data_IF_085895443403
#
_entry.id   IF_085895443403
#
_cell.length_a   1.000
_cell.length_b   1.000
_cell.length_c   1.000
_cell.angle_alpha   90.00
_cell.angle_beta   90.00
_cell.angle_gamma   90.00
#
_symmetry.space_group_name_H-M   'P 1'
#
loop_
_entity.id
_entity.type
_entity.pdbx_description
1 polymer ?
#
# COMPACT_ATOMS: atom_id res chain seq x y z
N UNK A 1 10.76 -35.92 28.48
CA UNK A 1 11.13 -34.76 27.17
C UNK A 1 12.75 -34.91 26.81
N UNK A 2 13.20 -35.66 25.76
CA UNK A 2 14.23 -36.29 25.11
C UNK A 2 15.44 -35.01 25.61
N UNK A 3 16.41 -35.98 25.95
CA UNK A 3 18.01 -35.11 25.87
C UNK A 3 17.92 -34.93 24.21
N UNK A 4 18.36 -33.35 23.78
CA UNK A 4 18.51 -33.22 22.79
C UNK A 4 19.86 -33.80 22.50
N UNK A 5 20.19 -34.16 21.52
CA UNK A 5 21.50 -34.96 21.22
C UNK A 5 22.30 -33.92 20.71
N UNK A 6 23.58 -34.44 20.75
CA UNK A 6 24.74 -32.85 20.82
C UNK A 6 25.03 -32.05 19.22
N UNK A 7 24.41 -32.96 18.45
CA UNK A 7 24.37 -32.02 17.36
C UNK A 7 22.72 -31.48 17.12
N UNK A 8 21.85 -31.29 17.96
CA UNK A 8 20.78 -30.11 17.72
C UNK A 8 21.70 -29.05 18.42
N UNK A 9 22.32 -28.93 19.64
CA UNK A 9 22.64 -27.96 20.20
C UNK A 9 23.76 -27.10 19.54
N UNK A 10 24.30 -27.77 18.60
CA UNK A 10 25.26 -27.39 17.51
C UNK A 10 24.66 -26.31 16.46
N UNK A 11 23.26 -26.94 16.13
CA UNK A 11 22.30 -26.18 14.54
C UNK A 11 21.86 -25.19 15.63
N UNK A 12 21.46 -25.26 16.85
CA UNK A 12 20.53 -24.21 17.21
C UNK A 12 21.70 -22.73 17.49
N UNK A 13 22.60 -22.93 17.71
CA UNK A 13 23.95 -21.97 18.11
C UNK A 13 23.64 -22.05 16.70
N UNK A 14 24.03 -22.28 15.50
CA UNK A 14 24.58 -22.02 14.33
C UNK A 14 23.10 -21.00 13.83
N UNK A 15 22.09 -21.11 14.66
CA UNK A 15 20.73 -20.23 14.04
C UNK A 15 20.91 -19.05 14.73
N UNK A 16 21.85 -18.94 15.70
CA UNK A 16 21.63 -17.92 16.56
C UNK A 16 20.48 -17.80 17.68
N UNK A 17 19.98 -19.08 18.17
CA UNK A 17 19.07 -19.14 19.00
C UNK A 17 19.84 -19.83 20.40
N UNK A 18 20.77 -18.68 20.69
CA UNK A 18 21.11 -19.63 22.25
C UNK A 18 22.06 -18.14 23.05
N UNK A 19 22.02 -18.33 24.19
CA UNK A 19 21.57 -20.13 24.57
C UNK A 19 20.57 -19.83 25.16
N UNK A 20 20.18 -21.17 25.38
CA UNK A 20 18.99 -21.80 25.44
C UNK A 20 19.19 -21.67 27.45
N UNK A 21 17.98 -20.98 27.62
CA UNK A 21 17.77 -21.02 29.40
C UNK A 21 17.12 -22.01 29.96
N UNK A 22 17.91 -22.73 30.79
CA UNK A 22 17.74 -23.93 31.81
C UNK A 22 16.94 -23.64 32.83
N UNK A 23 15.85 -24.54 32.72
CA UNK A 23 15.17 -23.49 34.29
C UNK A 23 15.45 -24.62 35.61
N UNK A 24 16.13 -23.50 36.47
CA UNK A 24 17.30 -23.68 37.80
C UNK A 24 16.65 -25.09 38.76
N UNK A 25 15.32 -25.38 38.87
CA UNK A 25 14.98 -26.63 39.40
C UNK A 25 14.43 -27.84 39.04
N UNK A 26 15.37 -28.28 38.09
CA UNK A 26 15.30 -29.80 37.69
C UNK A 26 16.62 -30.67 38.80
N UNK A 27 15.93 -31.41 39.20
CA UNK A 27 16.48 -32.75 39.87
C UNK A 27 17.43 -33.70 38.78
N UNK A 28 18.58 -33.81 38.87
CA UNK A 28 19.54 -34.34 38.17
C UNK A 28 19.32 -35.72 37.76
N UNK A 29 18.77 -36.19 36.67
CA UNK A 29 18.94 -37.74 36.04
C UNK A 29 19.74 -38.56 36.41
N UNK A 30 19.18 -39.61 36.62
CA UNK A 30 20.28 -40.52 37.52
C UNK A 30 20.83 -41.20 36.21
N UNK A 31 22.23 -41.55 36.25
CA UNK A 31 23.08 -41.80 34.81
C UNK A 31 22.80 -43.66 34.84
N UNK A 32 22.01 -43.96 34.02
CA UNK A 32 21.81 -45.41 33.57
C UNK A 32 22.85 -45.65 32.67
N UNK A 33 23.43 -46.62 32.75
CA UNK A 33 24.53 -47.18 31.71
C UNK A 33 24.00 -47.80 30.65
N UNK A 34 24.00 -46.78 29.30
CA UNK A 34 24.14 -48.36 27.92
C UNK A 34 25.16 -48.68 27.44
N UNK A 35 24.88 -50.03 27.26
CA UNK A 35 25.81 -51.14 26.81
C UNK A 35 26.22 -50.95 25.17
N UNK A 36 27.42 -51.09 24.66
CA UNK A 36 27.12 -50.86 23.41
C UNK A 36 26.83 -51.83 22.34
N UNK A 37 26.94 -51.77 20.92
CA UNK A 37 25.77 -52.75 19.89
C UNK A 37 26.81 -52.39 18.38
N UNK A 38 27.05 -53.18 18.14
CA UNK A 38 28.27 -52.85 17.15
C UNK A 38 28.70 -52.27 15.53
N UNK A 39 29.30 -52.02 15.10
CA UNK A 39 29.65 -51.64 13.42
C UNK A 39 30.09 -52.73 13.09
N UNK A 40 29.84 -52.40 11.49
CA UNK A 40 30.46 -53.18 9.93
C UNK A 40 29.08 -53.49 9.26
N UNK A 41 29.03 -53.37 7.95
CA UNK A 41 30.28 -53.47 7.11
C UNK A 41 29.78 -52.55 5.85
N UNK A 42 30.94 -52.50 4.74
CA UNK A 42 31.27 -51.76 3.16
C UNK A 42 30.75 -53.11 2.17
N UNK A 43 29.71 -52.73 1.52
CA UNK A 43 30.00 -53.77 0.57
C UNK A 43 29.55 -53.13 -1.12
N UNK A 44 30.84 -53.02 -2.01
CA UNK A 44 30.78 -52.19 -3.32
C UNK A 44 30.49 -53.48 -4.20
N UNK A 45 29.22 -53.06 -5.22
CA UNK A 45 29.60 -53.69 -6.63
C UNK A 45 29.16 -52.61 -7.44
N UNK A 46 29.37 -53.24 -8.80
CA UNK A 46 30.10 -52.11 -9.84
C UNK A 46 29.23 -52.60 -10.89
N UNK A 47 28.70 -52.30 -12.04
CA UNK A 47 28.22 -52.37 -13.40
C UNK A 47 27.31 -52.24 -13.81
N UNK A 48 26.70 -51.86 -14.92
CA UNK A 48 26.95 -51.16 -16.27
C UNK A 48 25.69 -50.69 -17.29
N UNK A 49 25.31 -50.08 -17.85
CA UNK A 49 24.84 -50.35 -19.07
C UNK A 49 23.08 -49.31 -19.35
N UNK A 50 23.42 -48.38 -19.94
CA UNK A 50 22.80 -47.55 -21.06
C UNK A 50 21.53 -48.07 -21.41
N UNK A 51 20.10 -46.95 -21.79
CA UNK A 51 19.87 -46.93 -22.75
C UNK A 51 19.26 -45.36 -22.89
N UNK A 52 20.10 -45.08 -24.45
CA UNK A 52 19.81 -44.11 -25.59
C UNK A 52 18.76 -42.22 -25.33
N UNK A 53 19.58 -41.83 -26.07
CA UNK A 53 19.06 -40.58 -26.40
C UNK A 53 17.96 -40.49 -27.12
N UNK A 54 17.26 -39.10 -27.38
CA UNK A 54 16.24 -39.06 -28.30
C UNK A 54 17.05 -37.38 -29.06
N UNK A 55 17.68 -37.30 -29.48
CA UNK A 55 17.90 -35.58 -29.67
C UNK A 55 16.75 -35.34 -31.34
N UNK A 56 16.24 -34.22 -31.88
CA UNK A 56 16.30 -33.52 -32.89
C UNK A 56 16.41 -32.29 -32.69
N UNK A 57 17.00 -31.55 -33.54
CA UNK A 57 17.11 -30.20 -33.99
C UNK A 57 16.43 -29.65 -35.02
N UNK A 58 16.53 -28.89 -35.60
CA UNK A 58 16.02 -27.19 -35.56
C UNK A 58 14.86 -26.54 -36.41
N UNK A 59 14.52 -25.29 -35.83
CA UNK A 59 13.51 -24.72 -35.94
C UNK A 59 14.30 -23.34 -36.54
N UNK A 60 14.02 -22.76 -37.55
CA UNK A 60 14.75 -21.52 -38.30
C UNK A 60 14.31 -20.23 -37.85
N UNK A 61 14.97 -19.42 -37.90
CA UNK A 61 15.18 -17.91 -37.70
C UNK A 61 14.30 -17.30 -38.99
N UNK A 62 13.50 -16.71 -38.73
CA UNK A 62 12.45 -15.77 -39.39
C UNK A 62 12.52 -14.23 -38.79
N UNK A 63 14.19 -13.64 -39.07
CA UNK A 63 13.70 -12.22 -39.43
C UNK A 63 12.51 -11.34 -39.80
N UNK A 64 11.59 -10.70 -38.67
CA UNK A 64 10.91 -9.63 -38.87
C UNK A 64 10.90 -8.41 -38.53
N UNK A 65 11.69 -7.62 -39.37
CA UNK A 65 11.76 -5.90 -38.88
C UNK A 65 10.83 -5.69 -38.56
N UNK A 66 10.99 -4.69 -37.45
CA UNK A 66 9.97 -3.69 -36.48
C UNK A 66 8.89 -2.81 -37.55
N UNK A 67 7.55 -2.87 -37.61
CA UNK A 67 7.19 -1.51 -38.04
C UNK A 67 7.14 -0.45 -37.06
N UNK A 68 6.96 1.00 -37.97
CA UNK A 68 7.68 2.36 -36.90
C UNK A 68 6.30 2.01 -36.23
N UNK A 69 6.73 2.58 -34.53
CA UNK A 69 5.75 3.48 -33.97
C UNK A 69 4.70 4.05 -34.33
N UNK A 70 3.36 3.57 -34.20
CA UNK A 70 2.10 4.19 -34.68
C UNK A 70 1.51 4.68 -33.07
N UNK A 71 1.48 5.55 -32.80
CA UNK A 71 0.93 6.11 -32.05
C UNK A 71 -0.58 6.03 -30.86
N UNK A 72 -0.31 4.84 -30.35
CA UNK A 72 -1.88 4.27 -29.67
C UNK A 72 -2.40 5.09 -28.84
N UNK A 73 -3.42 5.46 -29.13
CA UNK A 73 -4.08 6.65 -27.59
C UNK A 73 -4.34 5.58 -26.39
N UNK A 74 -3.67 5.91 -25.51
CA UNK A 74 -4.13 4.94 -24.48
C UNK A 74 -4.66 5.16 -23.05
N UNK A 75 -6.26 5.06 -23.75
CA UNK A 75 -7.40 5.27 -23.10
C UNK A 75 -8.48 4.27 -22.67
N UNK A 76 -7.98 3.21 -23.17
CA UNK A 76 -8.51 1.80 -22.52
C UNK A 76 -9.06 1.61 -21.55
N UNK A 77 -8.36 2.33 -20.76
CA UNK A 77 -8.39 1.53 -19.09
C UNK A 77 -9.92 1.36 -18.62
N UNK A 78 -11.09 1.92 -19.28
CA UNK A 78 -12.36 1.67 -18.49
C UNK A 78 -13.96 1.95 -19.45
N UNK A 79 -13.06 1.53 -20.85
CA UNK A 79 -14.65 2.12 -21.84
C UNK A 79 -15.38 0.52 -21.88
N UNK A 80 -15.40 -0.57 -20.98
CA UNK A 80 -15.89 -1.83 -21.08
C UNK A 80 -16.88 -2.12 -20.07
N UNK A 81 -17.27 -0.76 -19.32
CA UNK A 81 -18.08 -1.40 -18.20
C UNK A 81 -19.88 -0.88 -18.84
N UNK A 82 -20.53 -2.21 -18.38
CA UNK A 82 -21.87 -1.73 -19.47
C UNK A 82 -22.72 -0.66 -18.49
N UNK A 83 -23.70 -0.01 -18.72
CA UNK A 83 -24.39 0.78 -18.55
C UNK A 83 -25.18 0.23 -17.20
N UNK A 84 -25.09 0.69 -16.12
CA UNK A 84 -26.10 -0.22 -15.08
C UNK A 84 -27.26 0.63 -15.28
N UNK A 85 -28.56 -0.40 -15.43
CA UNK A 85 -29.86 0.09 -15.60
C UNK A 85 -30.41 0.99 -14.81
N UNK A 86 -30.39 2.35 -14.91
CA UNK A 86 -31.27 3.65 -14.10
C UNK A 86 -32.36 3.70 -13.73
N UNK A 87 -33.60 2.71 -12.99
CA UNK A 87 -35.01 2.85 -12.83
C UNK A 87 -34.94 2.35 -11.22
N UNK A 88 -34.76 3.07 -10.71
CA UNK A 88 -35.30 3.24 -8.68
C UNK A 88 -36.36 4.25 -9.07
N UNK A 89 -37.68 3.90 -8.11
CA UNK A 89 -38.77 4.80 -8.29
C UNK A 89 -38.59 5.73 -7.13
N UNK A 90 -39.37 6.73 -7.36
CA UNK A 90 -39.24 8.35 -6.45
C UNK A 90 -40.54 8.20 -5.70
N UNK A 91 -39.66 8.05 -4.45
CA UNK A 91 -41.25 7.95 -3.01
C UNK A 91 -40.75 9.48 -2.83
N UNK A 92 -42.08 10.19 -2.93
CA UNK A 92 -42.70 11.70 -2.94
C UNK A 92 -42.58 11.14 -0.99
N UNK A 93 -42.06 12.22 -0.17
CA UNK A 93 -42.25 12.62 0.91
C UNK A 93 -42.79 13.88 1.24
N UNK A 94 -43.96 13.88 1.68
CA UNK A 94 -44.92 15.13 2.12
C UNK A 94 -44.09 16.17 3.13
N UNK A 95 -44.25 17.64 2.52
CA UNK A 95 -43.59 18.93 3.14
C UNK A 95 -44.23 18.80 4.42
N UNK A 96 -43.92 19.31 5.58
CA UNK A 96 -44.15 19.32 6.72
C UNK A 96 -43.74 21.16 7.05
N UNK A 97 -44.80 21.86 7.37
CA UNK A 97 -44.89 23.57 7.25
C UNK A 97 -44.06 23.57 8.60
N UNK A 98 -43.45 24.01 9.03
CA UNK A 98 -43.01 24.71 10.64
C UNK A 98 -42.78 26.38 10.43
N UNK A 99 -43.76 26.55 11.12
CA UNK A 99 -44.34 28.19 11.79
C UNK A 99 -43.37 28.29 12.30
N UNK A 100 -42.49 29.86 12.68
CA UNK A 100 -41.57 30.34 13.36
C UNK A 100 -42.58 30.79 14.31
N UNK A 101 -41.77 30.43 15.82
CA UNK A 101 -42.09 30.78 16.90
C UNK A 101 -41.87 32.74 17.27
N UNK A 102 -42.85 33.21 17.73
CA UNK A 102 -42.42 35.19 18.11
C UNK A 102 -41.68 34.83 19.26
N UNK A 103 -40.92 35.65 18.96
CA UNK A 103 -39.97 36.23 20.43
C UNK A 103 -40.55 37.39 21.72
N UNK A 104 -40.39 37.38 22.85
CA UNK A 104 -40.73 38.06 23.49
C UNK A 104 -39.64 39.49 23.77
N UNK A 105 -40.44 40.78 24.01
CA UNK A 105 -39.78 42.15 24.08
C UNK A 105 -39.21 42.25 25.04
N UNK A 106 -38.30 43.33 25.53
CA UNK A 106 -37.50 43.36 26.81
C UNK A 106 -37.97 44.16 27.98
N UNK A 107 -37.62 43.84 29.64
CA UNK A 107 -38.12 44.94 30.27
C UNK A 107 -36.12 45.42 30.71
N UNK A 108 -37.00 46.45 30.97
CA UNK A 108 -35.62 47.33 31.85
C UNK A 108 -35.27 47.55 32.94
N UNK A 109 -33.76 47.38 33.44
CA UNK A 109 -33.37 47.71 34.64
C UNK A 109 -31.75 48.03 34.46
N UNK A 110 -31.53 49.13 34.70
CA UNK A 110 -30.13 49.69 34.79
C UNK A 110 -29.45 49.00 35.92
N UNK A 111 -28.16 48.81 35.10
CA UNK A 111 -26.93 49.30 35.80
C UNK A 111 -25.63 49.19 34.97
N UNK A 112 -25.32 50.28 33.85
CA UNK A 112 -24.43 50.72 33.47
C UNK A 112 -22.84 51.16 33.73
N UNK A 113 -21.95 50.15 34.10
CA UNK A 113 -20.17 50.74 33.09
C UNK A 113 -19.05 49.90 33.98
N UNK A 114 -19.43 49.35 33.23
CA UNK A 114 -17.92 48.07 33.42
C UNK A 114 -17.19 47.22 32.67
N UNK A 115 -18.24 47.43 31.23
CA UNK A 115 -17.90 46.37 30.11
C UNK A 115 -17.03 46.87 28.37
N UNK A 116 -17.23 48.61 28.94
CA UNK A 116 -16.70 49.67 27.81
C UNK A 116 -15.11 49.23 27.38
N UNK A 117 -14.96 47.77 27.20
CA UNK A 117 -13.18 47.64 26.62
C UNK A 117 -13.81 45.87 25.56
N UNK A 118 -14.65 45.79 24.81
CA UNK A 118 -14.74 44.47 23.90
C UNK A 118 -14.28 45.02 22.38
N UNK A 119 -13.79 44.92 21.95
CA UNK A 119 -13.02 44.94 20.54
C UNK A 119 -14.01 44.35 19.60
N UNK A 120 -14.62 44.90 18.66
CA UNK A 120 -15.26 44.84 17.84
C UNK A 120 -14.96 43.26 17.14
N UNK A 121 -15.79 42.50 16.76
CA UNK A 121 -15.13 41.48 16.33
C UNK A 121 -14.68 41.36 15.01
N UNK A 122 -13.46 41.40 14.48
CA UNK A 122 -13.37 41.51 13.00
C UNK A 122 -14.06 40.80 12.46
N UNK A 123 -14.51 41.84 11.15
CA UNK A 123 -15.25 40.69 10.09
C UNK A 123 -14.53 39.90 9.39
N UNK A 124 -15.72 38.73 9.76
CA UNK A 124 -15.47 37.18 9.26
C UNK A 124 -14.86 37.87 7.69
N UNK A 125 -13.90 36.84 6.74
CA UNK A 125 -13.18 36.61 6.06
C UNK A 125 -14.32 36.33 4.89
N UNK A 126 -14.40 37.13 4.19
CA UNK A 126 -15.46 36.45 2.94
C UNK A 126 -15.32 35.25 2.77
N UNK A 127 -16.16 34.12 2.41
CA UNK A 127 -15.68 32.74 2.21
C UNK A 127 -15.43 32.93 0.60
N UNK A 128 -14.43 32.79 0.77
CA UNK A 128 -13.49 32.57 -1.01
C UNK A 128 -14.43 31.58 -2.04
N UNK A 129 -14.85 32.42 -2.94
CA UNK A 129 -15.17 31.12 -4.05
C UNK A 129 -14.37 29.87 -4.09
N UNK A 130 -15.00 28.67 -4.40
CA UNK A 130 -14.10 27.65 -4.61
C UNK A 130 -13.17 27.59 -5.22
N UNK A 131 -12.20 27.36 -4.66
CA UNK A 131 -10.77 26.79 -5.88
C UNK A 131 -11.15 26.05 -6.77
N UNK A 132 -11.14 26.45 -8.35
CA UNK A 132 -11.77 25.73 -8.99
C UNK A 132 -10.33 24.41 -9.11
N UNK A 133 -10.71 23.30 -8.87
CA UNK A 133 -9.86 22.09 -9.30
C UNK A 133 -8.85 22.36 -10.36
N UNK A 134 -7.83 21.70 -10.40
CA UNK A 134 -6.23 21.53 -10.96
C UNK A 134 -6.78 20.92 -12.17
N UNK A 135 -6.71 21.19 -14.06
CA UNK A 135 -6.75 20.26 -14.47
C UNK A 135 -5.25 19.14 -14.99
N UNK A 136 -6.17 18.01 -15.66
CA UNK A 136 -4.90 17.06 -15.80
C UNK A 136 -3.09 17.52 -16.13
N UNK A 137 -3.22 18.45 -17.12
CA UNK A 137 -2.58 19.28 -17.73
C UNK A 137 -1.59 20.23 -16.86
N UNK A 138 -2.40 20.87 -15.73
CA UNK A 138 -1.70 21.54 -14.54
C UNK A 138 -1.05 20.75 -13.75
N UNK A 139 -1.68 19.49 -13.56
CA UNK A 139 -0.76 18.33 -12.32
C UNK A 139 0.00 17.79 -12.73
N UNK A 140 0.20 17.72 -14.17
CA UNK A 140 1.37 16.61 -15.28
C UNK A 140 2.19 18.01 -15.08
N UNK A 141 2.20 19.30 -15.15
CA UNK A 141 3.61 20.16 -15.42
C UNK A 141 4.08 20.09 -13.42
N UNK A 142 3.55 20.25 -12.88
CA UNK A 142 3.74 20.45 -11.08
C UNK A 142 5.31 19.85 -10.71
N UNK A 143 5.85 20.64 -9.97
CA UNK A 143 6.94 19.90 -9.35
C UNK A 143 6.36 19.58 -8.31
N UNK A 144 7.20 18.85 -7.20
CA UNK A 144 7.10 18.43 -6.04
C UNK A 144 6.38 18.74 -5.01
N UNK A 145 6.39 20.69 -4.57
CA UNK A 145 6.37 20.99 -3.98
C UNK A 145 4.50 22.00 -4.20
N UNK A 146 4.90 21.65 -5.20
CA UNK A 146 3.35 22.06 -5.92
C UNK A 146 2.32 21.01 -6.20
N UNK A 147 2.95 19.83 -6.38
CA UNK A 147 2.06 18.65 -6.63
C UNK A 147 1.53 18.23 -5.04
N UNK A 148 2.46 18.69 -4.04
CA UNK A 148 1.75 18.30 -2.84
C UNK A 148 0.59 18.99 -2.11
N UNK A 149 1.13 20.36 -2.55
CA UNK A 149 0.23 21.28 -1.91
C UNK A 149 -1.05 21.61 -2.78
N UNK A 150 -1.14 20.95 -4.43
CA UNK A 150 -2.38 21.12 -5.09
C UNK A 150 -2.90 19.23 -4.29
N UNK A 151 -2.89 18.45 -3.72
CA UNK A 151 -3.48 17.59 -3.11
C UNK A 151 -4.01 17.72 -1.85
N UNK A 152 -3.29 18.64 -0.73
CA UNK A 152 -3.66 19.19 0.19
C UNK A 152 -5.29 20.09 -0.16
N UNK A 153 -4.99 20.56 -1.37
CA UNK A 153 -6.25 21.51 -1.56
C UNK A 153 -6.98 20.83 -2.54
N UNK A 154 -7.49 19.12 -2.73
CA UNK A 154 -7.75 19.29 -4.26
C UNK A 154 -9.16 19.07 -3.89
N UNK A 155 -10.27 19.03 -5.04
CA UNK A 155 -11.25 19.62 -4.25
C UNK A 155 -12.04 18.30 -5.67
N UNK A 156 -11.48 17.73 -6.46
CA UNK A 156 -11.74 16.84 -7.57
C UNK A 156 -12.75 15.71 -7.63
N UNK A 157 -13.33 15.20 -6.26
CA UNK A 157 -13.78 14.05 -6.13
C UNK A 157 -14.70 14.60 -4.55
N UNK A 158 -15.56 13.34 -4.45
CA UNK A 158 -16.79 13.66 -3.34
C UNK A 158 -15.69 13.74 -2.08
N UNK A 159 -14.81 12.37 -2.31
CA UNK A 159 -13.89 12.40 -1.13
C UNK A 159 -13.28 13.79 -0.11
N UNK A 160 -13.09 14.89 -1.09
CA UNK A 160 -12.83 15.67 -0.57
C UNK A 160 -13.87 16.31 0.58
N UNK A 161 -15.26 16.30 0.75
CA UNK A 161 -16.00 16.69 1.58
C UNK A 161 -16.01 16.07 2.42
N UNK A 162 -15.60 14.78 2.71
CA UNK A 162 -15.64 13.78 3.52
C UNK A 162 -14.43 13.75 4.47
N UNK A 163 -13.39 13.78 4.23
CA UNK A 163 -11.77 13.63 4.15
C UNK A 163 -11.92 14.59 5.59
N UNK A 164 -10.56 14.03 6.76
CA UNK A 164 -10.44 15.22 7.31
C UNK A 164 -9.35 15.72 7.14
N UNK A 165 -8.15 15.14 6.46
CA UNK A 165 -7.39 15.87 5.80
C UNK A 165 -6.72 15.15 4.96
N UNK A 166 -6.52 15.73 3.49
CA UNK A 166 -5.65 14.69 2.16
C UNK A 166 -4.30 14.20 2.91
N UNK A 167 -4.27 12.91 2.51
CA UNK A 167 -2.94 12.46 2.95
C UNK A 167 -1.50 12.48 1.53
N UNK A 168 -1.31 13.04 1.16
CA UNK A 168 0.24 13.01 -0.01
C UNK A 168 1.06 11.90 0.34
N UNK A 169 1.69 11.25 -0.81
CA UNK A 169 2.81 10.50 -0.41
C UNK A 169 4.03 11.00 0.68
N UNK A 170 5.13 10.23 0.86
CA UNK A 170 5.85 10.27 1.76
C UNK A 170 7.20 9.54 1.47
N UNK A 171 8.46 10.11 1.28
CA UNK A 171 9.40 9.07 1.25
C UNK A 171 10.51 9.99 0.56
N UNK A 172 11.19 9.40 -0.26
CA UNK A 172 12.18 9.75 -0.80
C UNK A 172 12.11 10.08 -2.29
N UNK A 173 12.14 11.55 -2.92
CA UNK A 173 11.28 11.91 -4.17
C UNK A 173 12.09 11.31 -5.55
N UNK A 174 13.53 10.80 -4.93
CA UNK A 174 14.26 10.51 -6.12
C UNK A 174 14.22 8.79 -5.61
N UNK A 175 13.31 8.24 -5.09
CA UNK A 175 12.80 6.43 -5.05
C UNK A 175 13.22 5.49 -6.20
N UNK A 176 13.93 4.32 -5.69
CA UNK A 176 13.81 3.66 -6.26
C UNK A 176 12.65 2.39 -6.55
N UNK A 177 12.18 2.77 -5.66
CA UNK A 177 10.57 1.91 -5.04
C UNK A 177 9.62 2.65 -5.11
N UNK A 178 8.45 2.50 -5.75
CA UNK A 178 7.45 2.98 -5.61
C UNK A 178 6.14 2.32 -4.59
N UNK A 179 5.82 2.20 -3.28
CA UNK A 179 5.10 1.22 -3.04
C UNK A 179 3.71 2.20 -2.58
N UNK A 180 2.43 1.51 -3.41
CA UNK A 180 1.26 1.52 -3.22
C UNK A 180 0.31 1.00 -2.44
N UNK A 181 -0.09 1.81 -1.26
CA UNK A 181 -1.36 1.35 -1.30
C UNK A 181 -2.61 1.69 -1.73
N UNK A 182 -4.03 1.39 -1.38
CA UNK A 182 -5.56 1.67 -2.14
C UNK A 182 -6.24 2.79 -1.36
N UNK A 183 -6.08 4.08 -0.52
CA UNK A 183 -6.42 4.54 0.28
C UNK A 183 -5.48 4.90 1.49
N UNK A 184 -5.95 6.57 2.25
CA UNK A 184 -5.50 6.28 3.47
C UNK A 184 -6.70 5.98 4.63
N UNK A 185 -6.37 5.70 5.65
CA UNK A 185 -7.05 5.33 6.42
C UNK A 185 -7.10 6.32 7.58
N UNK A 186 -8.57 6.07 8.82
CA UNK A 186 -8.70 7.00 9.85
C UNK A 186 -6.93 7.65 10.53
N UNK A 187 -6.18 6.28 11.08
CA UNK A 187 -5.05 6.83 11.80
C UNK A 187 -4.10 7.72 10.45
N UNK A 188 -4.24 7.41 9.31
CA UNK A 188 -3.44 7.99 7.98
C UNK A 188 -3.58 9.82 7.89
N UNK A 189 -5.08 10.21 7.75
CA UNK A 189 -5.99 11.35 8.16
C UNK A 189 -5.04 11.87 9.79
N UNK A 190 -5.06 11.25 10.86
CA UNK A 190 -4.51 11.68 11.89
C UNK A 190 -3.05 12.29 12.38
N UNK A 191 -2.14 11.45 11.18
CA UNK A 191 -1.10 11.82 11.24
C UNK A 191 -0.68 12.68 10.34
N UNK A 192 -1.29 12.35 9.27
CA UNK A 192 -1.22 13.26 8.05
C UNK A 192 -0.13 12.64 7.31
N UNK A 193 0.30 11.43 7.08
CA UNK A 193 1.38 10.78 6.92
C UNK A 193 0.50 9.35 6.22
N UNK A 194 1.14 8.48 5.36
CA UNK A 194 0.25 7.80 4.45
C UNK A 194 1.06 6.57 5.19
N UNK A 195 0.63 5.56 5.28
CA UNK A 195 1.09 4.47 6.26
C UNK A 195 2.07 5.03 7.54
N UNK A 196 1.01 5.54 8.31
CA UNK A 196 1.57 6.26 9.38
C UNK A 196 2.06 6.02 10.74
N UNK A 197 0.76 4.47 10.70
CA UNK A 197 0.80 3.92 12.04
C UNK A 197 1.51 2.76 12.56
N UNK A 198 1.09 1.58 13.11
CA UNK A 198 1.86 0.61 13.31
C UNK A 198 1.67 -0.33 11.83
N UNK A 199 0.90 -0.47 10.54
CA UNK A 199 1.49 -0.96 9.63
C UNK A 199 2.42 -0.09 8.87
N UNK A 200 2.95 0.83 8.69
CA UNK A 200 3.82 1.23 8.29
C UNK A 200 5.20 1.30 8.76
N UNK A 201 5.01 1.28 10.43
CA UNK A 201 6.07 0.37 10.73
C UNK A 201 6.86 -0.72 10.23
N UNK A 202 5.80 -1.85 10.57
CA UNK A 202 5.86 -2.74 9.88
C UNK A 202 6.40 -2.63 7.74
N UNK A 203 5.94 -1.96 7.69
CA UNK A 203 6.28 -1.42 5.95
C UNK A 203 7.76 -1.05 6.21
N UNK A 204 8.09 0.01 7.28
CA UNK A 204 9.58 0.39 6.91
C UNK A 204 10.58 -0.97 7.56
N UNK A 205 10.18 -1.92 8.31
CA UNK A 205 10.71 -3.06 9.10
C UNK A 205 11.28 -4.03 7.37
N UNK A 206 9.98 -3.99 6.45
CA UNK A 206 10.26 -4.87 5.37
C UNK A 206 10.92 -3.76 4.38
N UNK A 207 10.82 -3.04 4.21
CA UNK A 207 11.88 -2.13 3.06
C UNK A 207 13.51 -2.23 4.14
N UNK A 208 13.61 -2.24 5.13
CA UNK A 208 15.12 -2.34 5.70
C UNK A 208 15.41 -3.07 5.25
N UNK A 209 15.03 -5.12 5.42
CA UNK A 209 15.19 -5.81 4.71
C UNK A 209 15.74 -6.21 3.75
N UNK A 210 15.07 -5.30 2.49
CA UNK A 210 15.51 -5.38 1.20
C UNK A 210 16.83 -4.09 1.18
N UNK A 211 17.30 -3.46 1.95
CA UNK A 211 18.03 -2.09 1.70
C UNK A 211 17.59 -0.92 1.16
N UNK A 212 16.27 -0.68 1.71
CA UNK A 212 15.31 0.68 1.26
C UNK A 212 15.18 0.89 2.58
N UNK A 213 14.50 2.21 2.77
CA UNK A 213 13.90 2.98 3.36
C UNK A 213 12.86 4.25 2.97
N UNK A 214 12.05 4.96 3.83
CA UNK A 214 11.33 6.35 3.37
C UNK A 214 12.02 6.97 3.23
N UNK A 215 13.65 7.05 4.00
CA UNK A 215 14.48 8.11 3.65
C UNK A 215 15.41 8.16 3.01
N UNK A 216 15.24 7.01 2.13
CA UNK A 216 16.21 6.67 1.05
C UNK A 216 15.85 5.42 0.49
N UNK A 217 15.29 5.63 -1.02
CA UNK A 217 14.94 4.52 -1.94
C UNK A 217 14.11 4.26 -2.42
N UNK A 218 12.97 4.78 -1.10
CA UNK A 218 11.30 4.60 -1.13
C UNK A 218 10.38 5.40 -1.35
N UNK A 219 9.50 5.78 -1.97
CA UNK A 219 8.75 6.48 -1.82
C UNK A 219 7.41 5.35 -1.95
N UNK A 220 5.96 6.11 -0.19
CA UNK A 220 5.35 5.42 0.08
C UNK A 220 3.61 6.49 -0.42
N UNK A 221 3.03 5.89 -1.38
CA UNK A 221 1.87 6.88 -1.70
C UNK A 221 0.71 5.78 -1.81
N UNK A 222 -0.62 6.42 -2.29
CA UNK A 222 -1.55 5.56 -1.94
C UNK A 222 -2.67 6.26 -3.01
N UNK A 223 -3.25 5.36 -3.86
CA UNK A 223 -3.68 5.55 -5.39
C UNK A 223 -4.93 6.51 -5.33
N UNK A 224 -5.59 6.56 -3.72
CA UNK A 224 -6.70 7.88 -3.87
C UNK A 224 -5.75 8.69 -2.18
N UNK A 225 -5.74 9.89 -2.61
CA UNK A 225 -5.36 10.83 -1.59
C UNK A 225 -6.54 10.76 -0.23
N UNK A 226 -7.04 10.54 -0.15
CA UNK A 226 -8.10 10.68 0.64
C UNK A 226 -8.63 9.87 1.05
N UNK A 227 -8.83 9.59 2.36
CA UNK A 227 -9.91 8.36 3.21
C UNK A 227 -11.12 8.41 2.52
N UNK A 228 -11.62 7.01 2.15
CA UNK A 228 -13.02 6.90 1.54
C UNK A 228 -14.05 5.70 2.88
N UNK A 229 -14.50 6.40 2.91
CA UNK A 229 -15.71 6.23 4.00
C UNK A 229 -16.90 6.09 3.75
N UNK A 230 -17.83 4.94 4.10
CA UNK A 230 -18.96 4.83 3.90
C UNK A 230 -20.12 5.25 4.65
N UNK A 231 -21.20 5.41 4.86
CA UNK A 231 -22.37 6.01 5.24
C UNK A 231 -22.39 6.44 6.98
N UNK A 232 -21.64 5.02 7.73
CA UNK A 232 -21.41 4.56 8.87
C UNK A 232 -20.17 5.15 9.17
N UNK A 233 -19.25 5.74 8.58
CA UNK A 233 -17.85 5.99 8.61
C UNK A 233 -16.54 5.13 8.90
N UNK A 234 -17.40 4.05 8.35
CA UNK A 234 -15.92 2.83 8.48
C UNK A 234 -15.40 3.61 7.03
N UNK A 235 -14.02 2.74 6.94
CA UNK A 235 -13.30 2.92 5.80
C UNK A 235 -13.83 1.60 4.62
N UNK A 236 -13.97 2.63 3.69
CA UNK A 236 -14.22 1.31 2.31
C UNK A 236 -13.37 1.05 1.08
N UNK A 237 -13.77 0.67 0.20
CA UNK A 237 -12.98 0.49 -1.21
C UNK A 237 -13.28 1.52 -2.06
N UNK A 238 -12.33 2.73 -2.49
CA UNK A 238 -12.68 3.38 -2.89
C UNK A 238 -13.28 3.45 -4.35
N UNK A 239 -14.13 4.16 -4.76
CA UNK A 239 -15.06 3.49 -6.97
C UNK A 239 -14.10 4.08 -7.48
N UNK A 240 -14.26 3.52 -8.57
CA UNK A 240 -13.60 3.63 -9.72
C UNK A 240 -13.88 5.13 -10.44
N UNK A 241 -14.59 6.36 -10.84
CA UNK A 241 -14.70 7.34 -10.61
C UNK A 241 -13.47 7.85 -9.56
N UNK A 242 -13.64 7.84 -8.12
CA UNK A 242 -12.91 8.39 -7.38
C UNK A 242 -11.30 8.05 -7.65
N UNK A 243 -10.75 6.47 -8.02
CA UNK A 243 -9.79 6.31 -8.60
C UNK A 243 -9.27 7.03 -10.43
N UNK A 244 -10.34 7.14 -10.64
CA UNK A 244 -9.99 7.70 -11.86
C UNK A 244 -9.81 9.51 -11.60
N UNK A 245 -9.96 10.18 -10.86
CA UNK A 245 -10.15 11.69 -10.45
C UNK A 245 -8.51 11.45 -9.58
N UNK A 246 -8.22 10.68 -8.99
CA UNK A 246 -7.15 11.17 -8.46
C UNK A 246 -5.72 10.67 -9.37
N UNK A 247 -6.16 9.56 -10.15
CA UNK A 247 -5.19 9.13 -11.11
C UNK A 247 -3.96 10.35 -11.85
N UNK A 248 -4.20 11.26 -11.68
CA UNK A 248 -3.03 12.41 -12.47
C UNK A 248 -2.36 12.78 -11.54
N UNK A 249 -2.27 13.06 -10.02
CA UNK A 249 -1.55 12.69 -9.14
C UNK A 249 -0.82 11.68 -8.85
N UNK A 250 -1.29 10.58 -8.81
CA UNK A 250 -0.62 9.67 -9.12
C UNK A 250 0.57 9.14 -10.53
N UNK A 251 0.23 9.77 -11.70
CA UNK A 251 0.83 9.66 -12.61
C UNK A 251 1.86 10.30 -12.83
N UNK A 252 1.77 11.92 -12.42
CA UNK A 252 3.04 12.57 -11.60
C UNK A 252 3.65 12.51 -10.78
N UNK A 253 3.23 11.87 -9.92
CA UNK A 253 4.38 10.98 -8.71
C UNK A 253 5.29 9.91 -9.49
N UNK A 254 4.74 9.42 -10.23
CA UNK A 254 5.71 7.89 -10.93
C UNK A 254 6.58 8.78 -12.01
N UNK A 255 6.13 10.22 -12.78
CA UNK A 255 6.89 10.79 -13.28
C UNK A 255 7.97 11.45 -12.74
N UNK A 256 7.88 11.67 -11.60
CA UNK A 256 8.76 12.83 -10.97
C UNK A 256 9.73 11.89 -10.10
N UNK A 257 9.37 10.62 -9.43
CA UNK A 257 10.31 9.37 -8.67
C UNK A 257 11.47 9.12 -10.22
N UNK A 258 10.71 8.72 -11.09
CA UNK A 258 11.55 8.15 -12.05
C UNK A 258 11.59 6.17 -11.63
N UNK A 259 10.90 5.82 -10.64
CA UNK A 259 10.99 4.99 -10.09
C UNK A 259 10.70 3.59 -10.81
N UNK A 260 11.81 2.49 -10.69
CA UNK A 260 12.27 1.40 -11.69
C UNK A 260 11.41 -0.03 -11.38
N UNK A 261 10.80 0.22 -10.11
CA UNK A 261 9.82 -0.65 -10.11
C UNK A 261 8.54 -0.03 -8.65
N UNK A 262 7.28 -0.77 -9.00
CA UNK A 262 5.96 -0.38 -8.01
C UNK A 262 5.93 -1.73 -7.24
N UNK A 263 5.90 -1.32 -5.89
CA UNK A 263 5.09 -2.56 -4.82
C UNK A 263 4.13 -2.08 -4.20
N UNK A 264 2.81 -3.14 -4.81
CA UNK A 264 1.11 -2.76 -4.48
C UNK A 264 1.11 -3.49 -3.09
N UNK A 265 0.67 -2.87 -2.05
CA UNK A 265 0.47 -3.41 -1.22
C UNK A 265 -1.33 -4.27 -1.19
N UNK A 266 -1.24 -5.43 -0.86
CA UNK A 266 -3.01 -6.16 -0.99
C UNK A 266 -3.14 -6.15 -2.28
N UNK A 267 -4.21 -7.25 -2.72
CA UNK A 267 -4.89 -7.19 -3.95
C UNK A 267 -5.49 -6.88 -4.60
N UNK A 268 -6.29 -5.59 -3.67
CA UNK A 268 -7.31 -4.66 -4.38
C UNK A 268 -6.31 -3.77 -4.85
N UNK A 269 -5.46 -3.22 -4.18
CA UNK A 269 -4.87 -2.23 -4.53
C UNK A 269 -3.80 -2.19 -6.25
N UNK A 270 -3.45 -3.91 -5.99
CA UNK A 270 -2.99 -4.67 -7.39
C UNK A 270 -4.02 -4.42 -8.67
N UNK A 271 -5.09 -5.02 -8.30
CA UNK A 271 -6.35 -4.83 -9.51
C UNK A 271 -7.18 -3.52 -9.32
N UNK A 272 -6.64 -2.42 -8.80
CA UNK A 272 -6.94 -1.38 -9.51
C UNK A 272 -6.17 -0.30 -9.87
N UNK A 273 -5.00 -0.76 -10.35
CA UNK A 273 -4.02 -0.63 -11.06
C UNK A 273 -3.56 -1.25 -11.82
N UNK A 274 -3.26 -2.08 -11.89
CA UNK A 274 -3.33 -2.99 -13.06
C UNK A 274 -4.49 -4.24 -13.78
N UNK A 275 -5.92 -3.77 -13.13
CA UNK A 275 -7.08 -4.52 -13.70
C UNK A 275 -6.82 -5.94 -12.87
N UNK A 276 -5.66 -6.84 -13.17
CA UNK A 276 -5.32 -7.89 -12.29
C UNK A 276 -4.70 -7.82 -10.97
N UNK A 277 -4.39 -9.11 -10.24
CA UNK A 277 -3.91 -9.17 -8.53
C UNK A 277 -3.19 -10.56 -9.06
N UNK A 278 -2.07 -10.89 -8.92
CA UNK A 278 -1.45 -11.69 -9.10
C UNK A 278 -0.08 -11.82 -8.34
N UNK A 279 0.33 -12.25 -7.13
CA UNK A 279 1.61 -11.95 -6.17
C UNK A 279 2.34 -13.83 -6.80
N UNK A 280 3.41 -13.44 -6.41
CA UNK A 280 4.46 -14.60 -6.66
C UNK A 280 5.14 -14.00 -8.34
N UNK A 281 4.31 -13.23 -9.47
CA UNK A 281 4.44 -12.25 -10.23
C UNK A 281 5.22 -11.33 -10.55
N UNK A 282 5.97 -10.91 -11.50
CA UNK A 282 6.21 -9.30 -11.61
C UNK A 282 5.23 -9.17 -12.91
N UNK A 283 4.48 -8.24 -12.77
CA UNK A 283 3.46 -7.54 -13.72
C UNK A 283 4.14 -6.72 -14.40
N UNK A 284 3.37 -5.42 -15.35
CA UNK A 284 3.75 -4.40 -15.74
C UNK A 284 2.81 -3.28 -15.68
N UNK A 285 3.10 -2.21 -15.36
CA UNK A 285 2.04 -1.05 -15.72
C UNK A 285 3.02 -0.06 -16.61
N UNK A 286 2.67 0.07 -17.75
CA UNK A 286 3.51 0.78 -19.32
C UNK A 286 4.74 -0.12 -19.24
N UNK A 287 5.67 0.56 -18.89
CA UNK A 287 7.32 -0.26 -18.41
C UNK A 287 7.33 -0.66 -17.29
N UNK A 288 6.75 0.07 -16.14
CA UNK A 288 7.31 -0.27 -14.85
C UNK A 288 6.92 -1.49 -14.67
N UNK A 289 8.02 -2.14 -13.74
CA UNK A 289 7.75 -4.02 -13.58
C UNK A 289 6.80 -3.22 -11.95
N UNK A 290 5.86 -4.28 -11.74
CA UNK A 290 4.90 -4.17 -9.91
C UNK A 290 4.80 -5.26 -10.13
N UNK A 291 5.00 -5.45 -8.48
CA UNK A 291 5.14 -6.96 -7.67
C UNK A 291 3.98 -6.58 -6.97
N UNK A 292 3.09 -7.69 -6.64
CA UNK A 292 1.90 -7.38 -5.75
C UNK A 292 2.61 -8.51 -4.50
N UNK A 293 2.12 -7.52 -3.14
CA UNK A 293 2.27 -8.13 -1.36
C UNK A 293 1.41 -8.14 -0.86
N UNK A 294 1.80 -8.32 0.60
CA UNK A 294 0.52 -8.48 1.13
C UNK A 294 0.44 -6.79 1.76
N UNK A 295 -0.63 -6.50 2.46
CA UNK A 295 -1.14 -5.12 2.75
C UNK A 295 -0.23 -5.43 4.48
N UNK A 296 0.19 -5.00 4.96
CA UNK A 296 1.17 -4.88 6.40
C UNK A 296 0.24 -5.13 7.87
N UNK A 297 -1.11 -4.26 7.37
CA UNK A 297 -2.26 -4.43 8.33
C UNK A 297 -2.62 -5.94 7.98
N UNK A 298 -2.57 -6.33 7.18
CA UNK A 298 -2.91 -7.58 7.13
C UNK A 298 -2.28 -8.84 7.54
N UNK A 299 -0.73 -8.75 7.13
CA UNK A 299 0.37 -9.23 8.38
C UNK A 299 0.56 -9.26 9.42
N UNK A 300 -0.42 -8.27 10.05
CA UNK A 300 -0.13 -8.06 11.85
C UNK A 300 -1.70 -8.91 12.11
N UNK A 301 -2.49 -8.79 11.36
CA UNK A 301 -3.68 -9.72 11.80
C UNK A 301 -3.35 -11.09 11.69
N UNK A 302 -2.61 -11.83 10.71
CA UNK A 302 -2.41 -13.09 9.99
C UNK A 302 -0.60 -13.04 9.66
N UNK A 303 -0.14 -13.05 11.24
CA UNK A 303 2.18 -13.04 10.91
C UNK A 303 2.57 -14.11 9.94
N UNK A 304 1.75 -15.09 9.97
CA UNK A 304 2.14 -16.66 9.37
C UNK A 304 2.32 -16.17 8.11
N UNK A 305 1.57 -15.02 7.53
CA UNK A 305 1.93 -14.78 5.84
C UNK A 305 3.02 -14.14 5.65
N UNK A 306 3.89 -13.74 6.73
CA UNK A 306 5.08 -13.21 6.72
C UNK A 306 6.15 -13.69 5.90
N UNK A 307 6.43 -15.32 5.67
CA UNK A 307 7.08 -15.52 4.95
C UNK A 307 6.89 -15.47 3.67
N UNK A 308 5.54 -15.28 3.02
CA UNK A 308 5.07 -15.29 1.86
C UNK A 308 5.94 -13.74 1.43
N UNK A 309 5.17 -12.78 2.19
CA UNK A 309 5.40 -11.59 2.09
C UNK A 309 7.27 -11.34 2.11
N UNK A 310 7.68 -11.83 2.82
CA UNK A 310 9.43 -12.11 2.10
C UNK A 310 9.75 -12.39 1.14
N UNK A 311 9.05 -13.61 0.44
CA UNK A 311 9.15 -13.92 -0.59
C UNK A 311 8.91 -12.90 -1.72
N UNK A 312 8.07 -12.56 -1.82
CA UNK A 312 7.49 -11.27 -2.87
C UNK A 312 8.89 -10.02 -2.56
N UNK A 313 9.37 -9.90 -1.95
CA UNK A 313 10.32 -8.73 -1.67
C UNK A 313 11.40 -8.80 -2.04
N UNK A 314 11.75 -10.29 -2.08
CA UNK A 314 12.97 -11.18 -2.89
C UNK A 314 12.55 -10.91 -4.44
N UNK A 315 11.29 -11.13 -5.05
CA UNK A 315 10.77 -11.06 -6.47
C UNK A 315 11.47 -9.66 -6.53
N UNK A 316 10.61 -8.87 -5.78
CA UNK A 316 10.66 -7.56 -6.21
C UNK A 316 12.04 -6.60 -6.29
N UNK A 317 12.89 -7.37 -5.25
CA UNK A 317 14.62 -7.14 -5.51
C UNK A 317 15.49 -7.62 -6.91
N UNK A 318 14.73 -8.71 -7.01
CA UNK A 318 15.59 -9.48 -7.97
C UNK A 318 14.70 -8.49 -9.58
N UNK A 319 13.26 -8.50 -9.52
CA UNK A 319 12.99 -7.54 -10.60
C UNK A 319 13.18 -5.87 -10.77
N UNK A 320 14.18 -5.34 -9.73
CA UNK A 320 14.88 -4.05 -10.27
C UNK A 320 15.62 -4.37 -10.56
N UNK A 321 16.90 -5.25 -9.98
CA UNK A 321 18.41 -5.39 -10.04
C UNK A 321 18.70 -5.60 -11.69
N UNK A 322 17.31 -6.54 -12.39
CA UNK A 322 17.98 -6.75 -13.86
C UNK A 322 17.02 -5.28 -14.72
N UNK A 323 17.16 -4.00 -13.92
CA UNK A 323 17.23 -2.71 -15.14
C UNK A 323 18.66 -2.21 -14.97
N UNK A 324 19.25 -2.53 -14.34
CA UNK A 324 20.54 -1.53 -13.86
C UNK A 324 21.75 -2.48 -14.96
#
# INVERSE_FOLDING_TARGET
MSELAPRSSVFLDAMGVGPLWLLRDRPAPVAQAEAPEPAEQVEQVEQVEQVEAMAAAPAQAGVVAPPAPARSDDNAWFDDAPPAPSTAPALKQPARKIEPARAPAPAASEDTAWFDAVPTPAARPAATAPARAATDEEIASMDWRELQAAVRRCTRCELCRTRRAAVPGRGDEAARWLVLGLAPTAADEDSGTALGAEPGQLLENMLRAVDLSTDSGAYVTTLVKCRAVDAEGADRTPTGAELAACRPYLQRELELTEAGLALTLGGVTAKALLGAAARGKVLRHGELPVVATFHPADLLRRPEDKGRAWTDLCLARSAHAGRR
#
